data_IF_295444829082
#
_entry.id   IF_295444829082
#
_cell.length_a   1.000
_cell.length_b   1.000
_cell.length_c   1.000
_cell.angle_alpha   90.00
_cell.angle_beta   90.00
_cell.angle_gamma   90.00
#
_symmetry.space_group_name_H-M   'P 1'
#
loop_
_entity.id
_entity.type
_entity.pdbx_description
1 polymer ?
#
# COMPACT_ATOMS: atom_id res chain seq x y z
N UNK A 1 0.81 12.21 -21.26
CA UNK A 1 -0.08 12.23 -21.16
C UNK A 1 -0.09 10.65 -21.46
N UNK A 2 -0.73 9.86 -20.16
CA UNK A 2 -0.63 8.29 -21.32
C UNK A 2 -2.06 7.41 -20.21
N UNK A 3 -2.31 6.77 -21.37
CA UNK A 3 -3.85 6.28 -20.65
C UNK A 3 -3.47 4.77 -20.68
N UNK A 4 -3.37 4.42 -19.18
CA UNK A 4 -3.90 3.02 -18.99
C UNK A 4 -4.77 2.04 -18.82
N UNK A 5 -5.02 0.80 -18.87
CA UNK A 5 -5.98 0.01 -18.51
C UNK A 5 -5.52 -0.95 -17.37
N UNK A 6 -6.25 -0.97 -16.86
CA UNK A 6 -6.02 -2.61 -15.88
C UNK A 6 -7.20 -3.37 -15.73
N UNK A 7 -6.66 -4.44 -15.79
CA UNK A 7 -7.50 -5.67 -15.66
C UNK A 7 -7.17 -6.70 -14.37
N UNK A 8 -7.88 -6.58 -13.54
CA UNK A 8 -7.81 -7.44 -12.09
C UNK A 8 -8.58 -8.45 -11.59
N UNK A 9 -8.10 -9.45 -12.15
CA UNK A 9 -9.78 -10.60 -11.31
C UNK A 9 -8.84 -11.34 -10.35
N UNK A 10 -9.74 -11.18 -9.46
CA UNK A 10 -9.33 -12.29 -8.08
C UNK A 10 -10.67 -13.17 -7.87
N UNK A 11 -10.22 -14.63 -8.13
CA UNK A 11 -11.31 -15.89 -8.02
C UNK A 11 -10.48 -17.18 -6.49
N UNK A 12 -11.35 -16.70 -5.61
CA UNK A 12 -11.73 -17.68 -4.50
C UNK A 12 -12.11 -19.19 -4.92
N UNK A 13 -11.66 -20.36 -4.66
CA UNK A 13 -11.83 -21.41 -4.70
C UNK A 13 -12.11 -22.18 -3.57
N UNK A 14 -13.19 -22.52 -3.61
CA UNK A 14 -13.55 -23.64 -1.92
C UNK A 14 -13.42 -24.96 -1.93
N UNK A 15 -13.25 -25.91 -1.45
CA UNK A 15 -13.59 -27.58 -1.43
C UNK A 15 -14.83 -27.80 -1.45
N UNK A 16 -15.89 -26.78 -0.39
CA UNK A 16 -17.27 -26.70 -0.37
C UNK A 16 -17.83 -25.74 -0.42
N UNK A 17 -18.82 -25.80 -0.61
CA UNK A 17 -19.70 -24.54 -0.47
C UNK A 17 -20.32 -23.66 0.51
N UNK A 18 -19.36 -22.43 0.17
CA UNK A 18 -19.42 -21.57 1.77
C UNK A 18 -20.19 -20.37 1.30
N UNK A 19 -20.88 -19.81 2.08
CA UNK A 19 -21.30 -18.45 2.56
C UNK A 19 -20.54 -17.53 2.34
N UNK A 20 -20.23 -16.67 1.75
CA UNK A 20 -19.70 -15.80 1.52
C UNK A 20 -20.14 -14.13 2.74
N UNK A 21 -19.17 -13.92 3.51
CA UNK A 21 -19.67 -13.12 4.35
C UNK A 21 -19.82 -11.33 3.42
N UNK A 22 -19.46 -10.69 4.11
CA UNK A 22 -19.64 -9.12 3.36
C UNK A 22 -18.05 -8.66 3.61
N UNK A 23 -17.48 -8.66 1.98
CA UNK A 23 -16.45 -8.45 1.36
C UNK A 23 -16.18 -6.35 1.47
N UNK A 24 -15.21 -6.13 1.44
CA UNK A 24 -14.50 -4.62 1.38
C UNK A 24 -13.58 -4.83 0.36
N UNK A 25 -13.84 -4.21 -0.99
CA UNK A 25 -13.26 -3.97 -1.85
C UNK A 25 -12.77 -2.53 -2.23
N UNK A 26 -11.13 -2.29 -2.43
CA UNK A 26 -10.33 -1.41 -2.36
C UNK A 26 -9.68 -1.19 -3.95
N UNK A 27 -10.09 -1.54 -5.21
CA UNK A 27 -10.13 -1.34 -6.35
C UNK A 27 -10.05 -0.13 -6.86
N UNK A 28 -11.26 0.71 -6.70
CA UNK A 28 -11.02 2.12 -7.74
C UNK A 28 -9.61 3.03 -7.26
N UNK A 29 -9.16 3.30 -8.11
CA UNK A 29 -7.72 4.55 -7.82
C UNK A 29 -8.67 6.20 -7.56
N UNK A 30 -8.05 6.69 -6.33
CA UNK A 30 -8.26 7.97 -6.86
C UNK A 30 -7.86 8.80 -7.52
N UNK A 31 -8.75 10.06 -7.92
CA UNK A 31 -8.31 10.99 -8.60
C UNK A 31 -7.53 12.01 -8.31
N UNK A 32 -6.41 12.52 -8.77
CA UNK A 32 -5.78 13.24 -8.46
C UNK A 32 -5.30 14.23 -9.52
N UNK A 33 -4.20 15.39 -9.32
CA UNK A 33 -4.13 16.12 -10.40
C UNK A 33 -3.31 15.81 -11.56
N UNK A 34 -2.60 14.46 -11.33
CA UNK A 34 -1.46 14.10 -12.28
C UNK A 34 -2.30 12.75 -12.77
N UNK A 35 -3.59 12.39 -12.21
CA UNK A 35 -4.15 11.04 -12.58
C UNK A 35 -5.82 11.03 -12.44
N UNK A 36 -6.49 10.69 -13.80
CA UNK A 36 -7.83 10.69 -13.67
C UNK A 36 -8.40 9.30 -13.94
N UNK A 37 -9.31 9.01 -13.06
CA UNK A 37 -10.29 7.77 -13.53
C UNK A 37 -11.51 7.79 -14.76
N UNK A 38 -11.18 7.65 -15.83
CA UNK A 38 -11.73 7.43 -16.80
C UNK A 38 -13.25 6.62 -16.88
N UNK A 39 -12.75 5.38 -16.39
CA UNK A 39 -13.62 3.92 -16.42
C UNK A 39 -13.34 3.29 -15.40
N UNK A 40 -14.41 2.68 -14.83
CA UNK A 40 -13.89 1.20 -13.64
C UNK A 40 -15.64 0.65 -13.57
N UNK A 41 -15.08 -0.92 -14.07
CA UNK A 41 -16.22 -1.66 -13.68
C UNK A 41 -15.82 -2.43 -12.74
N UNK A 42 -16.61 -2.86 -12.49
CA UNK A 42 -16.66 -4.33 -11.50
C UNK A 42 -17.86 -5.81 -11.69
N UNK A 43 -17.48 -6.49 -12.09
CA UNK A 43 -18.29 -7.86 -12.03
C UNK A 43 -17.82 -8.51 -11.04
N UNK A 44 -18.87 -9.44 -10.68
CA UNK A 44 -18.88 -10.20 -8.89
C UNK A 44 -19.76 -11.35 -9.68
N UNK A 45 -19.11 -12.49 -9.04
CA UNK A 45 -20.58 -13.99 -9.31
C UNK A 45 -19.47 -14.95 -8.01
N UNK A 46 -20.49 -15.40 -7.29
CA UNK A 46 -22.05 -15.28 -7.83
C UNK A 46 -22.68 -13.80 -7.49
N UNK A 47 -23.75 -13.28 -8.57
CA UNK A 47 -24.47 -11.95 -8.26
C UNK A 47 -24.67 -11.40 -6.50
N UNK A 48 -24.31 -10.55 -6.12
CA UNK A 48 -24.28 -9.80 -4.95
C UNK A 48 -25.80 -9.80 -4.93
N UNK A 49 -26.23 -10.02 -3.34
CA UNK A 49 -27.34 -9.38 -2.64
C UNK A 49 -27.52 -7.83 -3.09
N UNK A 50 -26.56 -7.04 -2.43
CA UNK A 50 -26.44 -5.92 -2.05
C UNK A 50 -25.31 -5.00 -2.78
N UNK A 51 -24.64 -4.09 -3.19
CA UNK A 51 -23.42 -3.66 -3.30
C UNK A 51 -23.87 -2.25 -2.76
N UNK A 52 -22.76 -1.55 -1.79
CA UNK A 52 -22.91 -0.52 -1.35
C UNK A 52 -21.33 0.59 -1.71
N UNK A 53 -21.00 1.61 -2.14
CA UNK A 53 -19.92 2.76 -2.18
C UNK A 53 -20.07 3.82 -0.76
N UNK A 54 -18.63 3.45 -0.20
CA UNK A 54 -18.64 4.50 0.86
C UNK A 54 -17.07 5.33 0.69
N UNK A 55 -16.71 5.94 1.61
CA UNK A 55 -15.70 6.46 1.72
C UNK A 55 -14.77 6.55 3.10
N UNK A 56 -14.08 5.69 3.33
CA UNK A 56 -13.71 5.18 4.84
C UNK A 56 -12.94 6.82 5.26
N UNK A 57 -12.53 6.77 6.54
CA UNK A 57 -11.47 7.82 7.17
C UNK A 57 -10.85 8.23 6.38
N UNK A 58 -9.84 7.30 5.19
CA UNK A 58 -8.85 7.86 4.74
C UNK A 58 -8.79 8.14 3.64
N UNK A 59 -10.35 8.65 3.06
CA UNK A 59 -11.06 8.85 1.69
C UNK A 59 -10.80 8.19 0.82
N UNK A 60 -10.44 6.30 0.98
CA UNK A 60 -10.59 5.33 -0.20
C UNK A 60 -12.41 5.24 -0.91
N UNK A 61 -12.10 4.78 -1.59
CA UNK A 61 -13.53 4.34 -2.01
C UNK A 61 -13.68 2.89 -1.78
N UNK A 62 -14.44 2.71 -1.20
CA UNK A 62 -14.73 1.02 -0.39
C UNK A 62 -15.86 0.60 -0.85
N UNK A 63 -16.08 -0.25 -1.72
CA UNK A 63 -17.24 -1.13 -2.19
C UNK A 63 -17.59 -2.69 -1.24
N UNK A 64 -18.50 -2.35 -0.66
CA UNK A 64 -19.23 -3.21 0.11
C UNK A 64 -19.95 -4.04 -0.33
N UNK A 65 -19.90 -5.46 -0.38
CA UNK A 65 -20.55 -6.42 -1.04
C UNK A 65 -21.01 -7.48 0.02
N UNK A 66 -22.43 -7.61 -0.04
CA UNK A 66 -23.25 -9.17 0.48
C UNK A 66 -23.88 -9.68 -0.04
N UNK A 67 -23.77 -10.90 -0.07
CA UNK A 67 -23.93 -12.04 -0.46
C UNK A 67 -24.89 -12.99 0.29
N UNK A 68 -25.96 -13.50 -0.53
CA UNK A 68 -26.92 -14.65 -0.04
C UNK A 68 -26.72 -16.24 -0.03
N UNK A 69 -26.40 -16.40 -1.71
CA UNK A 69 -26.27 -17.62 -1.75
C UNK A 69 -24.53 -18.34 -1.31
N UNK A 70 -24.85 -19.68 -1.04
CA UNK A 70 -23.70 -19.81 -1.13
C UNK A 70 -23.11 -20.61 -2.32
N UNK A 71 -21.63 -20.46 -2.38
CA UNK A 71 -20.75 -20.76 -3.88
C UNK A 71 -19.66 -21.59 -3.45
N UNK A 72 -19.04 -22.02 -4.20
CA UNK A 72 -17.52 -23.03 -4.31
C UNK A 72 -16.83 -22.10 -5.25
N UNK A 73 -17.29 -20.58 -5.62
CA UNK A 73 -16.43 -20.30 -6.41
C UNK A 73 -16.73 -18.80 -6.49
N UNK A 74 -15.79 -17.69 -6.34
CA UNK A 74 -16.16 -16.25 -6.05
C UNK A 74 -15.42 -15.71 -6.68
N UNK A 75 -15.76 -14.50 -7.28
CA UNK A 75 -14.78 -13.88 -8.89
C UNK A 75 -14.92 -12.96 -8.42
N UNK A 76 -14.36 -11.55 -8.04
CA UNK A 76 -14.22 -10.41 -8.25
C UNK A 76 -13.24 -9.96 -9.53
N UNK A 77 -14.02 -9.49 -10.48
CA UNK A 77 -13.52 -9.10 -12.21
C UNK A 77 -13.67 -7.40 -12.23
N UNK A 78 -12.40 -6.71 -12.39
CA UNK A 78 -12.44 -5.39 -12.21
C UNK A 78 -11.60 -4.91 -13.27
N UNK A 79 -12.11 -4.39 -14.20
CA UNK A 79 -11.38 -3.18 -15.25
C UNK A 79 -11.23 -1.67 -14.92
N UNK A 80 -10.68 -1.19 -15.14
CA UNK A 80 -10.18 0.34 -14.81
C UNK A 80 -9.27 1.29 -15.99
N UNK A 81 -10.01 2.04 -16.63
CA UNK A 81 -9.49 2.51 -17.51
C UNK A 81 -8.87 4.34 -16.77
N UNK A 82 -7.74 4.59 -16.76
CA UNK A 82 -7.52 5.76 -16.12
C UNK A 82 -6.06 6.46 -17.02
N UNK A 83 -6.19 7.83 -16.79
CA UNK A 83 -5.12 8.77 -17.39
C UNK A 83 -4.32 9.09 -16.17
N UNK A 84 -3.11 9.40 -16.86
CA UNK A 84 -2.17 9.41 -15.96
C UNK A 84 -1.00 10.80 -16.74
N UNK A 85 -0.76 11.55 -15.70
CA UNK A 85 0.10 12.27 -16.64
C UNK A 85 1.51 12.70 -15.59
N UNK A 86 2.27 11.57 -15.49
CA UNK A 86 3.18 11.90 -14.48
C UNK A 86 4.35 13.01 -14.91
N UNK A 87 4.69 13.61 -13.85
CA UNK A 87 5.77 14.33 -13.91
C UNK A 87 7.08 13.61 -14.06
N UNK A 88 7.95 13.87 -15.00
CA UNK A 88 9.43 13.71 -15.40
C UNK A 88 10.26 12.97 -14.18
N UNK A 89 10.17 13.71 -13.02
CA UNK A 89 10.69 13.14 -11.98
C UNK A 89 9.64 13.50 -10.70
N UNK A 90 9.84 12.07 -9.36
CA UNK A 90 9.07 12.24 -8.54
C UNK A 90 9.97 13.94 -7.90
N UNK A 91 9.35 14.76 -7.83
CA UNK A 91 10.09 15.94 -7.27
C UNK A 91 9.35 15.87 -5.30
N UNK A 92 10.06 15.46 -4.90
CA UNK A 92 9.98 15.43 -3.20
C UNK A 92 10.43 16.78 -2.94
N UNK A 93 9.36 18.26 -2.73
CA UNK A 93 8.99 19.24 -2.58
C UNK A 93 8.63 18.60 -0.90
N UNK A 94 9.81 18.96 -0.11
CA UNK A 94 10.12 18.95 1.39
C UNK A 94 10.03 20.38 1.83
N UNK A 95 9.09 20.39 2.58
CA UNK A 95 8.76 21.84 3.19
C UNK A 95 10.07 22.37 4.13
N UNK A 96 10.29 23.56 4.06
CA UNK A 96 11.91 24.03 4.73
C UNK A 96 12.12 23.18 6.06
N UNK A 97 11.26 23.43 6.86
CA UNK A 97 11.28 23.14 8.06
C UNK A 97 11.75 21.22 8.07
N UNK A 98 11.24 20.70 7.46
CA UNK A 98 11.70 19.35 7.34
C UNK A 98 12.59 18.84 6.72
N UNK A 99 13.40 19.31 6.15
CA UNK A 99 14.40 19.36 5.10
C UNK A 99 15.79 18.50 5.93
N UNK A 100 15.34 19.08 6.91
CA UNK A 100 16.68 18.03 8.05
C UNK A 100 15.54 17.25 9.01
N UNK A 101 16.15 16.01 9.20
CA UNK A 101 15.67 15.17 10.53
C UNK A 101 16.71 15.23 11.84
N UNK A 102 16.45 15.31 12.83
CA UNK A 102 14.87 15.61 13.55
C UNK A 102 14.36 16.90 13.46
N UNK A 103 12.90 16.72 13.31
CA UNK A 103 11.80 17.93 12.88
C UNK A 103 10.59 17.66 13.43
N UNK A 104 10.10 18.95 13.84
CA UNK A 104 8.63 19.52 14.54
C UNK A 104 7.81 19.45 13.76
N UNK A 105 6.57 18.65 12.97
CA UNK A 105 5.58 19.44 12.11
C UNK A 105 4.73 20.49 13.13
N UNK A 106 4.69 21.58 12.11
CA UNK A 106 3.32 22.69 12.54
C UNK A 106 2.52 22.19 14.01
N UNK A 107 2.40 23.04 14.70
CA UNK A 107 1.35 22.57 15.61
C UNK A 107 -0.09 22.47 15.02
N UNK A 108 -0.66 23.33 14.00
CA UNK A 108 -1.89 23.56 13.20
C UNK A 108 -2.11 22.19 12.45
N UNK A 109 -0.80 21.16 11.81
CA UNK A 109 -0.82 19.95 11.22
C UNK A 109 -0.97 18.29 12.68
N UNK A 110 -0.48 18.82 13.53
CA UNK A 110 -0.34 18.20 14.51
C UNK A 110 -1.78 17.06 14.87
N UNK A 111 -2.68 17.18 14.99
CA UNK A 111 -3.40 16.89 14.92
C UNK A 111 -4.00 15.60 14.15
N UNK A 112 -4.13 16.27 13.00
CA UNK A 112 -4.59 15.43 12.03
C UNK A 112 -3.33 14.40 11.49
N UNK A 113 -1.75 14.94 12.03
CA UNK A 113 -0.78 13.73 11.67
C UNK A 113 -0.53 12.70 12.73
N UNK A 114 -1.10 13.17 13.65
CA UNK A 114 -0.88 12.31 15.00
C UNK A 114 -1.11 10.68 14.57
N UNK A 115 -2.17 10.23 14.37
CA UNK A 115 -2.53 9.15 13.99
C UNK A 115 -1.66 8.24 12.70
N UNK A 116 -0.81 9.16 11.74
CA UNK A 116 0.08 8.75 11.01
C UNK A 116 1.01 8.64 11.56
N UNK A 117 1.60 9.36 12.92
CA UNK A 117 2.86 9.08 13.49
C UNK A 117 2.96 7.92 14.76
N UNK A 118 1.66 7.52 15.06
CA UNK A 118 1.65 6.52 16.19
C UNK A 118 2.04 5.12 15.46
N UNK A 119 2.86 4.86 16.14
CA UNK A 119 3.44 3.13 15.63
C UNK A 119 2.34 2.11 16.26
N UNK A 120 1.52 1.11 15.05
CA UNK A 120 0.48 0.11 15.11
C UNK A 120 1.55 -1.08 15.84
N UNK A 121 2.44 -1.26 15.69
CA UNK A 121 3.56 -2.67 16.17
C UNK A 121 4.22 -1.82 17.10
N UNK A 122 3.55 -1.70 18.49
CA UNK A 122 4.46 -1.32 19.99
C UNK A 122 5.65 -2.32 20.24
N UNK A 123 6.43 -1.82 20.83
CA UNK A 123 7.11 -3.00 21.67
C UNK A 123 8.18 -3.40 21.71
N UNK A 124 8.65 -3.47 19.49
CA UNK A 124 9.75 -4.16 19.25
C UNK A 124 10.85 -3.25 19.07
N UNK A 125 11.67 -3.39 20.22
CA UNK A 125 12.71 -2.87 19.32
C UNK A 125 14.10 -3.00 18.51
N UNK A 126 13.25 -4.16 17.95
CA UNK A 126 14.31 -4.21 16.54
C UNK A 126 14.03 -3.51 15.41
N UNK A 127 12.55 -2.63 15.30
CA UNK A 127 12.74 -1.42 14.49
C UNK A 127 13.46 -0.34 15.30
N UNK A 128 13.67 -0.24 16.42
CA UNK A 128 14.71 0.68 16.77
C UNK A 128 16.13 0.25 16.62
N UNK A 129 16.29 -0.71 17.13
CA UNK A 129 17.94 -1.54 16.99
C UNK A 129 18.46 -1.51 15.19
N UNK A 130 17.26 -1.56 14.48
CA UNK A 130 17.54 -1.48 12.98
C UNK A 130 17.94 0.11 12.44
N UNK A 131 17.03 1.06 13.18
CA UNK A 131 17.55 2.06 12.84
C UNK A 131 18.80 3.03 13.15
N UNK A 132 19.02 2.15 14.21
CA UNK A 132 20.32 2.75 15.05
C UNK A 132 21.29 2.85 14.31
N UNK A 133 21.44 1.85 12.51
CA UNK A 133 22.50 1.86 11.87
C UNK A 133 22.47 2.60 11.03
N UNK A 134 21.41 3.63 10.94
CA UNK A 134 21.18 4.93 10.15
C UNK A 134 21.25 6.34 10.44
N UNK A 135 21.18 6.37 11.82
CA UNK A 135 20.51 7.32 12.15
C UNK A 135 21.44 7.79 13.70
N UNK A 136 22.50 8.50 13.44
CA UNK A 136 22.88 9.02 14.72
C UNK A 136 22.42 9.98 15.85
N UNK A 137 22.15 9.81 17.07
CA UNK A 137 21.95 10.24 18.13
C UNK A 137 22.30 11.69 18.06
N UNK A 138 21.50 12.92 18.25
CA UNK A 138 22.21 14.22 18.28
C UNK A 138 22.69 14.83 17.06
N UNK A 139 22.56 13.97 16.02
CA UNK A 139 22.62 14.54 14.50
C UNK A 139 21.57 15.36 13.71
N UNK A 140 21.75 15.96 12.98
CA UNK A 140 21.11 15.98 12.00
C UNK A 140 21.76 15.94 10.72
N UNK A 141 20.29 15.07 9.91
CA UNK A 141 20.33 14.74 8.53
C UNK A 141 19.64 15.26 7.46
N UNK A 142 20.00 14.73 6.33
CA UNK A 142 18.90 15.48 5.13
C UNK A 142 17.61 14.56 5.54
N UNK A 143 16.23 15.33 5.69
CA UNK A 143 15.43 13.73 5.38
C UNK A 143 15.02 13.04 4.29
N UNK A 144 15.14 13.53 2.64
CA UNK A 144 15.06 12.80 1.75
C UNK A 144 15.72 11.97 1.65
N UNK A 145 17.22 11.87 2.23
CA UNK A 145 18.76 10.95 2.11
C UNK A 145 18.23 10.31 2.89
N UNK A 146 17.88 10.74 4.64
CA UNK A 146 17.67 9.20 5.27
C UNK A 146 16.31 7.87 4.67
N UNK A 147 15.02 8.70 4.34
CA UNK A 147 14.21 7.85 3.85
C UNK A 147 14.64 6.68 2.68
N UNK A 148 15.49 7.66 1.61
CA UNK A 148 15.67 7.00 0.73
C UNK A 148 17.24 5.49 1.06
N UNK A 149 18.05 6.18 1.94
CA UNK A 149 18.74 5.83 2.28
C UNK A 149 17.93 3.89 3.53
N UNK A 150 16.66 4.88 3.77
CA UNK A 150 15.80 3.50 4.55
C UNK A 150 15.29 2.33 3.64
N UNK A 151 14.91 2.83 2.59
CA UNK A 151 14.33 2.41 1.38
C UNK A 151 15.29 1.02 0.86
N UNK A 152 16.55 1.86 0.59
CA UNK A 152 17.87 0.92 -0.64
C UNK A 152 18.14 -0.06 0.69
N UNK A 153 18.37 0.29 2.14
CA UNK A 153 18.54 -0.89 3.23
C UNK A 153 17.56 -2.33 3.13
N UNK A 154 16.01 -1.25 2.91
CA UNK A 154 15.32 -2.68 2.80
C UNK A 154 15.34 -3.26 1.20
N UNK A 155 15.75 -2.80 0.30
CA UNK A 155 15.75 -3.43 -1.24
C UNK A 155 17.08 -4.29 -1.27
N UNK A 156 18.31 -3.67 -0.42
CA UNK A 156 19.30 -4.94 -0.65
C UNK A 156 19.49 -5.66 0.47
N UNK A 157 18.84 -5.51 1.89
CA UNK A 157 18.95 -6.77 2.90
C UNK A 157 17.60 -7.35 2.88
N UNK A 158 17.02 -7.38 2.09
CA UNK A 158 15.46 -8.41 2.04
C UNK A 158 15.41 -9.09 1.03
N UNK A 159 15.00 -10.41 1.05
CA UNK A 159 14.76 -11.36 0.04
C UNK A 159 12.99 -11.03 -0.41
N UNK A 160 12.75 -10.81 -1.30
CA UNK A 160 11.42 -11.17 -1.79
C UNK A 160 10.81 -12.63 -1.35
N UNK A 161 10.31 -12.80 -1.28
CA UNK A 161 9.74 -14.19 -0.73
C UNK A 161 7.76 -14.36 -1.07
N UNK A 162 6.98 -14.88 -2.50
CA UNK A 162 6.05 -14.98 -2.07
C UNK A 162 5.18 -15.76 -1.07
N UNK A 163 4.24 -15.35 -0.14
CA UNK A 163 3.45 -16.06 1.27
C UNK A 163 2.47 -16.27 0.99
N UNK A 164 2.19 -17.16 1.46
CA UNK A 164 0.53 -17.99 1.07
C UNK A 164 -0.88 -17.64 2.45
N UNK A 165 0.46 -17.10 3.99
CA UNK A 165 -0.01 -16.68 4.81
C UNK A 165 -1.02 -15.49 4.69
N UNK A 166 -1.87 -15.61 5.55
CA UNK A 166 -3.16 -14.37 5.52
C UNK A 166 -2.42 -13.26 6.36
N UNK A 167 -2.80 -11.73 5.63
CA UNK A 167 -2.51 -10.83 6.04
C UNK A 167 -0.74 -10.32 5.81
N UNK A 168 -0.34 -9.63 6.63
CA UNK A 168 1.23 -8.87 6.49
C UNK A 168 2.13 -9.70 7.72
N UNK A 169 3.28 -9.95 7.39
CA UNK A 169 4.43 -10.08 8.48
C UNK A 169 4.10 -8.51 9.71
N UNK A 170 4.47 -8.67 10.91
CA UNK A 170 4.78 -7.69 11.59
C UNK A 170 6.37 -7.16 11.44
N UNK A 171 6.45 -6.23 11.28
CA UNK A 171 7.64 -5.41 11.04
C UNK A 171 9.29 -6.06 11.77
N UNK A 172 8.96 -6.66 13.14
CA UNK A 172 10.27 -7.58 13.68
C UNK A 172 9.87 -9.11 13.29
N UNK A 173 9.33 -9.84 12.67
CA UNK A 173 9.18 -10.78 11.82
C UNK A 173 9.75 -10.62 10.70
N UNK A 174 9.58 -9.33 10.07
CA UNK A 174 10.47 -8.94 8.49
C UNK A 174 11.97 -9.38 8.95
N UNK A 175 12.33 -8.49 9.76
CA UNK A 175 13.26 -7.63 9.92
C UNK A 175 13.85 -9.15 10.79
N UNK A 176 13.42 -10.13 11.31
CA UNK A 176 13.91 -11.38 11.98
C UNK A 176 13.95 -12.11 10.75
N UNK A 177 13.23 -12.22 9.90
CA UNK A 177 13.31 -13.60 8.97
C UNK A 177 14.05 -12.83 7.65
N UNK A 178 14.45 -11.87 7.30
CA UNK A 178 15.29 -10.75 6.18
C UNK A 178 14.88 -11.27 4.78
N UNK A 179 13.10 -11.34 4.98
CA UNK A 179 12.25 -12.04 3.84
C UNK A 179 11.04 -11.20 4.27
N UNK A 180 10.27 -11.32 2.73
CA UNK A 180 8.57 -10.81 2.75
C UNK A 180 7.76 -10.75 1.24
N UNK A 181 6.91 -10.23 1.12
CA UNK A 181 6.21 -9.48 0.59
C UNK A 181 6.48 -8.26 0.34
N UNK A 182 6.18 -7.77 -0.68
CA UNK A 182 5.90 -5.80 -1.24
C UNK A 182 5.13 -5.01 0.18
N UNK A 183 4.16 -6.03 0.58
CA UNK A 183 3.29 -5.17 2.08
C UNK A 183 4.17 -5.47 3.17
N UNK A 184 4.61 -6.66 3.55
CA UNK A 184 5.42 -6.86 4.59
C UNK A 184 6.72 -5.67 4.69
N UNK A 185 7.48 -5.29 3.20
CA UNK A 185 8.19 -4.69 3.18
C UNK A 185 7.51 -3.02 3.43
N UNK A 186 6.63 -2.71 2.49
CA UNK A 186 5.99 -1.01 2.80
C UNK A 186 5.59 -1.02 4.15
N UNK A 187 5.00 -2.23 5.39
CA UNK A 187 4.70 -1.88 6.46
C UNK A 187 6.09 -2.22 7.37
N UNK A 188 6.70 -2.41 7.57
CA UNK A 188 8.51 -2.18 8.15
C UNK A 188 8.63 -0.74 7.48
N UNK A 189 8.84 0.19 6.33
CA UNK A 189 9.07 0.94 5.60
C UNK A 189 8.28 1.95 6.77
N UNK A 190 6.76 1.47 6.80
CA UNK A 190 6.11 2.66 7.42
C UNK A 190 6.30 3.14 9.03
N UNK A 191 6.36 1.40 9.49
CA UNK A 191 6.66 1.85 11.04
C UNK A 191 8.00 2.27 11.26
N UNK A 192 9.08 1.95 10.82
CA UNK A 192 10.22 2.32 11.07
C UNK A 192 10.25 3.82 10.94
N UNK A 193 9.70 4.76 9.39
CA UNK A 193 9.50 6.34 9.25
C UNK A 193 8.47 6.79 10.45
N UNK A 194 7.63 6.22 10.89
CA UNK A 194 6.77 6.30 12.38
C UNK A 194 8.00 6.48 13.74
N UNK A 195 8.85 5.41 13.80
CA UNK A 195 9.64 5.17 15.04
C UNK A 195 10.51 6.69 14.87
N UNK A 196 10.80 7.07 13.70
CA UNK A 196 11.44 8.67 13.49
C UNK A 196 10.53 10.21 13.42
N UNK A 197 9.27 9.70 14.09
CA UNK A 197 8.51 10.78 14.31
C UNK A 197 7.96 11.23 12.81
N UNK A 198 8.22 10.40 11.74
CA UNK A 198 7.85 10.81 10.23
C UNK A 198 5.86 10.40 10.18
N UNK A 199 5.07 10.90 10.27
CA UNK A 199 3.87 11.09 9.44
C UNK A 199 3.68 9.81 8.11
N UNK A 200 3.34 8.84 8.34
CA UNK A 200 3.83 7.59 7.58
C UNK A 200 2.07 7.02 7.30
N UNK A 201 1.86 6.43 5.91
CA UNK A 201 0.66 5.89 5.71
C UNK A 201 1.57 4.81 4.72
N UNK A 202 -0.04 3.34 4.98
CA UNK A 202 0.53 2.59 4.06
C UNK A 202 -0.19 2.42 2.77
N UNK A 203 0.24 2.63 1.43
CA UNK A 203 -0.30 2.93 0.35
C UNK A 203 -0.30 1.31 -0.21
N UNK A 204 -1.36 0.87 -1.43
CA UNK A 204 -1.21 0.00 -2.41
C UNK A 204 -1.45 0.29 -3.91
N UNK A 205 -1.12 -0.10 -4.87
CA UNK A 205 -1.59 0.27 -6.17
C UNK A 205 -1.57 -0.52 -7.17
N UNK A 206 -1.15 -0.31 -8.41
CA UNK A 206 -0.83 -1.33 -9.05
C UNK A 206 0.64 -0.71 -9.52
N UNK A 207 1.79 -1.08 -9.94
CA UNK A 207 2.92 -1.06 -10.70
C UNK A 207 3.20 -1.35 -12.43
N UNK A 208 3.01 0.27 -12.76
CA UNK A 208 3.66 0.05 -14.52
C UNK A 208 4.65 -0.30 -14.96
N UNK A 209 4.71 -1.45 -15.51
CA UNK A 209 6.55 -1.97 -15.88
C UNK A 209 6.47 -2.28 -17.04
N UNK A 210 7.20 -1.04 -18.04
CA UNK A 210 7.13 -1.42 -19.69
C UNK A 210 7.39 -2.57 -20.71
N UNK A 211 8.45 -2.93 -19.57
CA UNK A 211 8.85 -4.60 -20.18
C UNK A 211 7.60 -5.14 -19.96
N UNK A 212 6.69 -5.40 -19.29
CA UNK A 212 5.94 -6.11 -19.26
C UNK A 212 4.58 -6.27 -20.08
N UNK A 213 4.22 -4.86 -20.66
CA UNK A 213 3.19 -4.53 -20.79
C UNK A 213 3.16 -5.56 -22.30
N UNK A 214 2.37 -5.77 -22.75
CA UNK A 214 1.32 -5.95 -24.03
C UNK A 214 0.27 -7.01 -23.79
N UNK A 215 -0.65 -7.58 -24.79
CA UNK A 215 -1.87 -8.33 -24.66
C UNK A 215 -1.72 -9.40 -23.87
N UNK A 216 -2.55 -9.37 -22.67
CA UNK A 216 -3.15 -10.50 -21.92
C UNK A 216 -2.65 -11.15 -21.28
N UNK A 217 -1.59 -10.56 -20.18
CA UNK A 217 -0.67 -11.64 -19.68
C UNK A 217 -1.24 -12.31 -18.96
N UNK A 218 -1.80 -13.55 -18.51
CA UNK A 218 -2.19 -14.70 -17.59
C UNK A 218 -1.02 -14.97 -16.65
N UNK A 219 -0.89 -13.76 -15.75
CA UNK A 219 0.15 -14.14 -14.83
C UNK A 219 0.48 -13.05 -14.00
N UNK A 220 -0.22 -12.80 -12.56
CA UNK A 220 0.27 -12.93 -11.43
C UNK A 220 0.70 -10.91 -11.72
N UNK A 221 -0.06 -10.10 -11.76
CA UNK A 221 0.20 -8.60 -12.18
C UNK A 221 0.01 -8.55 -10.17
N UNK A 222 1.34 -8.23 -9.56
CA UNK A 222 0.31 -8.24 -8.01
C UNK A 222 0.24 -7.01 -7.66
N UNK A 223 -0.75 -6.63 -6.76
CA UNK A 223 -0.92 -5.38 -6.23
C UNK A 223 0.55 -4.75 -5.55
N UNK A 224 1.00 -4.03 -5.79
CA UNK A 224 2.19 -3.59 -4.93
C UNK A 224 1.81 -2.14 -3.33
N UNK A 225 2.39 -2.39 -2.71
CA UNK A 225 2.63 -1.38 -1.59
C UNK A 225 3.51 -0.80 -1.48
#
# INVERSE_FOLDING_TARGET
MTIFSVHHATTYRYKRPVRPGQHQLLFRPRDSFDQRLLDCRLTIEPEPVAIRWIHDVFGNCVTLVDFAASTTVLTFDTSIRLEHTPEKSPDFLIEDYARSHPFAYHPEEQPDLLPYMRRHHGDDHAIDEWLARFVTIGASQPTGRLLMTLNEAIAEGFSYQRRTARGTQTPAETLALQQGTCRDFALLMMEAARSLGFAARFITGYVYVPARDGPVRLGGGSTHA
#
